data_IF_473022026780
#
_entry.id   IF_473022026780
#
_cell.length_a   1.000
_cell.length_b   1.000
_cell.length_c   1.000
_cell.angle_alpha   90.00
_cell.angle_beta   90.00
_cell.angle_gamma   90.00
#
_symmetry.space_group_name_H-M   'P 1'
#
loop_
_entity.id
_entity.type
_entity.pdbx_description
1 polymer ?
#
# COMPACT_ATOMS: atom_id res chain seq x y z
N UNK A 1 -32.15 44.19 25.69
CA UNK A 1 -31.47 43.31 25.00
C UNK A 1 -30.94 42.21 25.29
N UNK A 2 -30.20 42.05 26.44
CA UNK A 2 -29.66 41.07 26.74
C UNK A 2 -31.23 39.74 27.77
N UNK A 3 -31.96 40.29 28.06
CA UNK A 3 -32.69 38.98 28.37
C UNK A 3 -33.54 38.43 27.48
N UNK A 4 -33.53 38.82 26.06
CA UNK A 4 -34.17 38.34 25.12
C UNK A 4 -33.05 37.63 24.46
N UNK A 5 -31.73 37.61 24.42
CA UNK A 5 -30.60 36.78 24.69
C UNK A 5 -30.85 35.46 25.40
N UNK A 6 -31.08 35.94 26.84
CA UNK A 6 -30.65 34.79 27.63
C UNK A 6 -31.84 33.82 27.43
N UNK A 7 -33.35 34.13 26.93
CA UNK A 7 -34.58 33.20 26.64
C UNK A 7 -34.22 31.62 25.86
N UNK A 8 -33.24 32.69 24.91
CA UNK A 8 -33.06 32.19 23.50
C UNK A 8 -31.66 31.16 23.61
N UNK A 9 -31.47 31.84 24.84
CA UNK A 9 -29.83 30.49 24.79
C UNK A 9 -30.52 29.42 26.23
N UNK A 10 -31.11 29.54 27.28
CA UNK A 10 -31.74 28.74 27.76
C UNK A 10 -33.04 27.53 27.29
N UNK A 11 -33.12 27.72 25.90
CA UNK A 11 -33.99 26.62 25.32
C UNK A 11 -32.76 26.01 24.19
N UNK A 12 -31.95 26.75 23.63
CA UNK A 12 -30.71 26.01 23.13
C UNK A 12 -30.44 24.56 23.92
N UNK A 13 -29.83 25.63 25.03
CA UNK A 13 -29.24 24.38 25.98
C UNK A 13 -29.98 22.76 26.68
N UNK A 14 -31.60 23.26 26.71
CA UNK A 14 -32.43 22.36 27.13
C UNK A 14 -32.47 21.63 25.48
N UNK A 15 -32.20 21.86 24.26
CA UNK A 15 -32.40 21.05 22.96
C UNK A 15 -30.98 20.14 23.17
N UNK A 16 -29.90 20.88 23.63
CA UNK A 16 -28.80 20.21 23.41
C UNK A 16 -28.43 19.38 24.32
N UNK A 17 -29.14 19.36 25.71
CA UNK A 17 -29.23 18.13 26.32
C UNK A 17 -30.05 16.91 26.07
N UNK A 18 -31.09 17.54 25.83
CA UNK A 18 -32.10 15.96 25.38
C UNK A 18 -31.18 15.27 24.27
N UNK A 19 -30.95 15.73 23.15
CA UNK A 19 -29.97 15.09 22.19
C UNK A 19 -28.98 14.77 22.82
N UNK A 20 -27.94 15.30 23.73
CA UNK A 20 -27.03 14.55 24.14
C UNK A 20 -27.25 13.31 25.02
N UNK A 21 -28.49 13.42 26.29
CA UNK A 21 -28.57 12.15 26.59
C UNK A 21 -29.21 11.12 25.90
N UNK A 22 -30.46 11.39 24.73
CA UNK A 22 -30.87 10.60 23.86
C UNK A 22 -29.45 9.60 22.85
N UNK A 23 -28.48 10.54 22.43
CA UNK A 23 -27.49 9.93 22.02
C UNK A 23 -26.66 8.95 22.86
N UNK A 24 -26.19 9.61 24.20
CA UNK A 24 -25.62 8.43 25.25
C UNK A 24 -26.66 7.43 25.73
N UNK A 25 -27.65 7.62 25.42
CA UNK A 25 -28.67 6.83 26.14
C UNK A 25 -28.43 5.46 25.47
N UNK A 26 -29.04 5.80 23.78
CA UNK A 26 -28.21 5.27 22.46
C UNK A 26 -26.82 3.89 22.36
N UNK A 27 -25.79 5.12 22.50
CA UNK A 27 -24.79 4.67 22.99
C UNK A 27 -24.59 3.42 23.90
N UNK A 28 -24.91 3.11 24.72
CA UNK A 28 -25.38 2.92 26.20
C UNK A 28 -26.04 1.77 26.29
N UNK A 29 -26.92 1.36 25.47
CA UNK A 29 -27.98 0.64 25.22
C UNK A 29 -27.32 -0.57 24.32
N UNK A 30 -26.77 0.30 22.80
CA UNK A 30 -25.63 -0.35 22.03
C UNK A 30 -24.64 -0.89 22.50
N UNK A 31 -23.64 -0.28 23.59
CA UNK A 31 -22.57 -0.60 24.70
C UNK A 31 -23.02 -2.10 25.70
N UNK A 32 -24.08 -1.92 25.82
CA UNK A 32 -25.07 -3.09 26.93
C UNK A 32 -25.14 -4.47 25.93
N UNK A 33 -25.96 -4.36 24.72
CA UNK A 33 -26.67 -5.09 23.51
C UNK A 33 -24.78 -5.77 22.99
N UNK A 34 -23.78 -5.13 22.79
CA UNK A 34 -22.82 -5.43 22.34
C UNK A 34 -21.97 -6.56 23.61
N UNK A 35 -21.88 -6.22 24.70
CA UNK A 35 -21.38 -7.42 25.77
C UNK A 35 -21.61 -8.37 25.60
N UNK A 36 -23.53 -8.14 25.93
CA UNK A 36 -24.01 -9.43 26.22
C UNK A 36 -24.30 -10.35 24.94
N UNK A 37 -24.12 -9.87 23.20
CA UNK A 37 -24.03 -10.57 22.19
C UNK A 37 -22.85 -11.14 22.48
N UNK A 38 -21.35 -10.71 23.04
CA UNK A 38 -20.36 -11.11 22.86
C UNK A 38 -20.11 -12.20 23.93
N UNK A 39 -21.16 -12.32 24.93
CA UNK A 39 -20.99 -12.99 26.10
C UNK A 39 -19.30 -12.97 26.66
N UNK A 40 -18.99 -11.98 26.85
CA UNK A 40 -17.74 -11.27 27.41
C UNK A 40 -17.69 -11.94 28.97
N UNK A 41 -17.12 -12.89 29.39
CA UNK A 41 -16.84 -13.35 30.56
C UNK A 41 -15.50 -12.78 31.15
N UNK A 42 -16.15 -12.11 32.00
CA UNK A 42 -14.22 -11.49 32.76
C UNK A 42 -13.36 -12.83 33.54
N UNK A 43 -14.15 -13.76 34.06
CA UNK A 43 -13.56 -15.22 34.40
C UNK A 43 -12.86 -15.49 33.30
N UNK A 44 -13.06 -15.69 32.31
CA UNK A 44 -12.01 -16.62 31.09
C UNK A 44 -11.28 -15.63 30.85
N UNK A 45 -10.94 -14.90 30.90
CA UNK A 45 -9.89 -13.59 31.20
C UNK A 45 -8.83 -14.02 31.92
N UNK A 46 -9.41 -13.69 33.45
CA UNK A 46 -8.80 -14.24 34.37
C UNK A 46 -7.92 -15.83 34.77
N UNK A 47 -8.72 -16.71 34.18
CA UNK A 47 -8.45 -18.00 33.87
C UNK A 47 -7.37 -18.22 32.57
N UNK A 48 -7.31 -17.40 31.71
CA UNK A 48 -6.53 -16.98 30.84
C UNK A 48 -5.03 -16.89 30.95
N UNK A 49 -4.95 -15.77 31.90
CA UNK A 49 -3.62 -15.00 32.63
C UNK A 49 -2.46 -16.06 32.64
N UNK A 50 -2.94 -17.17 33.71
CA UNK A 50 -1.72 -18.43 34.31
C UNK A 50 -1.54 -19.26 33.04
N UNK A 51 -2.52 -19.39 31.74
CA UNK A 51 -2.32 -20.26 30.05
C UNK A 51 -1.02 -19.12 29.48
N UNK A 52 -1.68 -18.05 29.59
CA UNK A 52 -0.55 -17.06 28.79
C UNK A 52 1.05 -17.19 29.34
N UNK A 53 0.81 -17.30 30.47
CA UNK A 53 2.22 -17.53 31.41
C UNK A 53 2.82 -18.73 31.08
N UNK A 54 2.05 -20.02 31.15
CA UNK A 54 2.65 -21.07 30.79
C UNK A 54 3.11 -21.10 29.33
N UNK A 55 2.83 -20.58 28.62
CA UNK A 55 2.54 -20.88 27.21
C UNK A 55 4.08 -19.91 27.16
N UNK A 56 4.05 -18.60 27.18
CA UNK A 56 5.14 -17.33 27.46
C UNK A 56 6.76 -18.45 27.73
N UNK A 57 6.35 -18.89 28.98
CA UNK A 57 7.42 -20.19 30.09
C UNK A 57 7.52 -21.12 28.89
N UNK A 58 7.00 -22.01 27.91
CA UNK A 58 7.34 -22.83 27.01
C UNK A 58 7.98 -22.37 25.70
N UNK A 59 8.03 -20.59 25.35
CA UNK A 59 8.55 -20.48 24.22
C UNK A 59 10.36 -19.70 24.68
N UNK A 60 10.36 -19.61 25.57
CA UNK A 60 11.57 -20.02 26.12
C UNK A 60 12.24 -20.92 26.66
N UNK A 61 13.58 -21.32 26.06
CA UNK A 61 14.49 -22.40 26.46
C UNK A 61 14.86 -22.03 28.28
N UNK A 62 14.71 -23.67 28.34
CA UNK A 62 15.37 -23.39 29.88
C UNK A 62 17.09 -22.83 30.09
N UNK A 63 17.12 -22.00 30.70
CA UNK A 63 18.67 -21.69 30.64
C UNK A 63 19.13 -22.01 31.72
N UNK A 64 20.10 -22.80 32.01
CA UNK A 64 20.80 -23.23 32.65
C UNK A 64 22.27 -22.74 32.80
N UNK A 65 22.73 -21.76 33.76
CA UNK A 65 23.82 -21.89 33.72
C UNK A 65 25.10 -22.24 33.18
N UNK A 66 25.03 -23.36 33.20
CA UNK A 66 26.06 -24.61 33.35
C UNK A 66 25.75 -24.95 31.78
N UNK A 67 25.27 -24.85 31.45
CA UNK A 67 25.03 -25.18 29.80
C UNK A 67 24.50 -24.23 28.76
N UNK A 68 24.50 -23.03 28.87
CA UNK A 68 23.88 -22.08 28.11
C UNK A 68 23.81 -22.17 26.46
N UNK A 69 24.75 -22.13 26.03
CA UNK A 69 26.18 -22.91 24.96
C UNK A 69 25.09 -23.88 24.28
N UNK A 70 24.71 -25.18 25.03
CA UNK A 70 23.91 -26.15 24.45
C UNK A 70 22.47 -26.50 24.09
N UNK A 71 21.73 -25.86 25.14
CA UNK A 71 20.73 -25.13 25.54
C UNK A 71 20.25 -24.05 24.27
N UNK A 72 21.26 -23.27 23.56
CA UNK A 72 20.92 -22.73 22.45
C UNK A 72 21.33 -23.17 21.65
N UNK A 73 21.92 -23.75 21.39
CA UNK A 73 21.89 -24.91 20.12
C UNK A 73 21.17 -25.68 19.64
N UNK A 74 20.26 -26.37 21.05
CA UNK A 74 19.22 -27.05 20.81
C UNK A 74 17.98 -26.19 20.48
N UNK A 75 17.91 -24.98 20.88
CA UNK A 75 16.34 -24.25 20.63
C UNK A 75 16.94 -23.62 19.06
N UNK A 76 18.02 -23.41 18.77
CA UNK A 76 18.23 -23.07 17.45
C UNK A 76 19.06 -24.15 16.66
N UNK A 77 17.90 -25.56 16.64
CA UNK A 77 19.11 -26.72 16.05
C UNK A 77 18.92 -26.84 14.00
N UNK A 78 17.87 -26.06 13.75
CA UNK A 78 17.56 -25.85 12.46
C UNK A 78 17.51 -24.50 11.90
N UNK A 79 18.20 -23.38 12.59
CA UNK A 79 18.62 -21.77 12.36
C UNK A 79 19.05 -21.81 10.28
N UNK A 80 19.71 -22.60 9.96
CA UNK A 80 19.86 -23.12 8.62
C UNK A 80 18.57 -22.62 7.74
N UNK A 81 17.95 -23.68 7.85
CA UNK A 81 16.87 -23.34 6.97
C UNK A 81 15.80 -22.72 7.53
N UNK A 82 15.45 -22.37 8.76
CA UNK A 82 14.60 -20.96 8.89
C UNK A 82 15.61 -19.68 8.15
N UNK A 83 16.81 -19.42 8.50
CA UNK A 83 17.24 -18.67 7.07
C UNK A 83 17.11 -18.51 5.88
N UNK A 84 17.37 -19.61 4.99
CA UNK A 84 16.99 -20.16 4.11
C UNK A 84 15.50 -19.54 3.65
N UNK A 85 14.61 -19.90 4.93
CA UNK A 85 13.27 -19.25 4.42
C UNK A 85 12.87 -18.08 4.65
N UNK A 86 13.62 -17.16 5.03
CA UNK A 86 13.52 -16.05 5.93
C UNK A 86 14.07 -15.05 4.04
N UNK A 87 15.38 -15.86 4.22
CA UNK A 87 16.08 -15.40 2.51
C UNK A 87 15.16 -15.17 1.37
N UNK A 88 14.07 -16.51 1.30
CA UNK A 88 13.38 -17.26 0.05
C UNK A 88 12.28 -15.98 0.37
N UNK A 89 11.53 -15.55 1.49
CA UNK A 89 10.84 -14.49 1.56
C UNK A 89 10.75 -13.16 0.81
N UNK A 90 11.88 -13.07 1.69
CA UNK A 90 12.93 -11.57 1.31
C UNK A 90 12.99 -11.50 -0.34
N UNK A 91 13.92 -12.65 -0.87
CA UNK A 91 13.81 -12.36 -2.67
C UNK A 91 12.58 -12.60 -3.06
N UNK A 92 11.82 -13.57 -2.80
CA UNK A 92 10.09 -13.43 -3.63
C UNK A 92 9.80 -11.72 -3.13
N UNK A 93 9.55 -11.46 -2.15
CA UNK A 93 9.15 -10.39 -2.33
C UNK A 93 10.05 -8.67 -2.98
N UNK A 94 11.43 -8.88 -2.92
CA UNK A 94 12.34 -7.98 -4.00
C UNK A 94 11.80 -8.26 -5.52
N UNK A 95 11.84 -9.64 -5.44
CA UNK A 95 11.25 -9.71 -7.29
C UNK A 95 10.07 -9.37 -7.96
N UNK A 96 9.23 -9.84 -7.04
CA UNK A 96 7.62 -9.51 -7.20
C UNK A 96 7.26 -8.09 -7.05
N UNK A 97 8.34 -6.70 -6.58
CA UNK A 97 8.04 -5.49 -6.18
C UNK A 97 9.04 -5.26 -7.97
N UNK A 98 10.47 -5.75 -7.95
CA UNK A 98 11.13 -5.35 -8.96
C UNK A 98 10.11 -5.53 -10.39
N UNK A 99 9.16 -6.59 -10.56
CA UNK A 99 8.90 -6.85 -11.48
C UNK A 99 7.95 -6.08 -11.72
N UNK A 100 7.01 -6.28 -10.79
CA UNK A 100 5.37 -5.19 -10.76
C UNK A 100 5.88 -3.57 -10.94
N UNK A 101 7.21 -3.39 -10.46
CA UNK A 101 7.28 -1.76 -10.41
C UNK A 101 8.08 -1.54 -12.21
N UNK A 102 8.76 -2.47 -12.58
CA UNK A 102 9.42 -2.25 -14.34
C UNK A 102 7.64 -2.66 -15.24
N UNK A 103 7.13 -3.46 -15.04
CA UNK A 103 5.95 -3.94 -15.64
C UNK A 103 4.60 -2.79 -15.59
N UNK A 104 4.54 -2.67 -14.17
CA UNK A 104 3.79 -1.34 -13.86
C UNK A 104 4.16 0.09 -14.28
N UNK A 105 5.71 0.72 -14.52
CA UNK A 105 5.98 1.42 -15.04
C UNK A 105 6.22 1.47 -16.68
N UNK A 106 6.55 0.48 -16.93
CA UNK A 106 6.50 0.46 -18.37
C UNK A 106 4.76 0.90 -19.38
N UNK A 107 3.79 -0.25 -18.43
CA UNK A 107 2.60 0.11 -18.75
C UNK A 107 1.53 1.45 -18.82
N UNK A 108 2.45 2.15 -17.50
CA UNK A 108 2.15 3.84 -16.63
C UNK A 108 2.30 4.59 -18.13
N UNK A 109 3.24 4.32 -19.26
CA UNK A 109 3.44 5.25 -20.44
C UNK A 109 2.31 5.15 -21.04
N UNK A 110 1.47 4.16 -21.64
CA UNK A 110 0.71 3.72 -22.36
C UNK A 110 -0.66 4.50 -21.67
N UNK A 111 -0.72 4.28 -20.62
CA UNK A 111 -1.91 4.75 -20.01
C UNK A 111 -1.75 6.28 -19.21
N UNK A 112 -0.57 7.22 -20.03
CA UNK A 112 -0.92 8.31 -19.66
C UNK A 112 -1.47 9.60 -20.96
N UNK A 113 -2.85 10.19 -20.68
CA UNK A 113 -3.36 10.17 -22.05
C UNK A 113 -2.67 11.72 -22.18
N UNK A 114 -1.69 12.13 -21.91
CA UNK A 114 -0.16 12.88 -22.81
C UNK A 114 0.40 12.43 -23.41
N UNK A 115 0.53 11.14 -23.32
CA UNK A 115 1.73 10.37 -24.10
C UNK A 115 0.80 9.08 -24.96
N UNK A 116 -0.04 8.51 -24.87
CA UNK A 116 -0.68 7.95 -25.88
C UNK A 116 -1.25 8.34 -27.33
N UNK A 117 -0.99 7.96 -28.65
CA UNK A 117 -1.21 8.91 -29.45
C UNK A 117 -2.51 8.16 -30.09
N UNK A 118 -2.57 6.71 -29.21
CA UNK A 118 -4.41 6.42 -29.48
C UNK A 118 -4.93 6.22 -28.18
N UNK A 119 -6.72 6.55 -28.57
CA UNK A 119 -7.44 6.43 -27.19
C UNK A 119 -7.64 4.88 -27.18
N UNK A 120 -7.74 4.07 -27.85
CA UNK A 120 -8.04 2.46 -27.91
C UNK A 120 -6.63 2.00 -26.75
N UNK A 121 -5.24 2.34 -26.87
CA UNK A 121 -4.18 1.55 -26.33
C UNK A 121 -4.25 2.37 -24.99
N UNK A 122 -4.69 3.82 -24.58
CA UNK A 122 -5.32 4.37 -23.45
C UNK A 122 -5.69 3.37 -22.62
N UNK A 123 -7.49 3.10 -23.35
CA UNK A 123 -8.26 2.52 -22.50
C UNK A 123 -7.79 1.04 -22.03
N UNK A 124 -7.35 0.30 -23.13
CA UNK A 124 -6.86 -0.79 -22.46
C UNK A 124 -5.96 -0.93 -21.53
N UNK A 125 -4.59 -0.02 -21.76
CA UNK A 125 -3.66 0.02 -20.61
C UNK A 125 -4.73 0.09 -19.63
N UNK A 126 -5.21 1.47 -19.28
CA UNK A 126 -5.63 1.90 -17.84
C UNK A 126 -6.78 0.61 -17.14
N UNK A 127 -7.39 0.06 -18.22
CA UNK A 127 -8.42 -0.88 -17.65
C UNK A 127 -7.63 -2.50 -17.36
N UNK A 128 -6.34 -2.27 -17.77
CA UNK A 128 -5.93 -3.72 -17.04
C UNK A 128 -5.38 -3.60 -15.82
N UNK A 129 -4.57 -1.95 -15.70
CA UNK A 129 -4.13 -1.32 -14.12
C UNK A 129 -5.70 -1.89 -13.20
N UNK A 130 -6.46 -1.32 -13.55
CA UNK A 130 -8.10 -1.27 -12.58
C UNK A 130 -7.97 -2.35 -12.55
N UNK A 131 -8.12 -3.72 -13.55
CA UNK A 131 -8.46 -5.59 -13.47
C UNK A 131 -7.52 -5.57 -12.29
N UNK A 132 -6.25 -5.09 -12.77
CA UNK A 132 -5.05 -5.90 -11.72
C UNK A 132 -4.88 -5.91 -10.16
N UNK A 133 -5.71 -4.21 -10.38
CA UNK A 133 -5.90 -4.19 -8.56
C UNK A 133 -6.99 -4.16 -8.02
N UNK A 134 -8.27 -4.40 -8.42
CA UNK A 134 -9.50 -4.84 -7.94
C UNK A 134 -9.40 -6.29 -8.02
N UNK A 135 -9.27 -7.53 -8.83
CA UNK A 135 -8.92 -8.65 -8.53
C UNK A 135 -8.20 -8.69 -7.00
N UNK A 136 -8.82 -9.76 -5.83
CA UNK A 136 -8.14 -9.92 -4.41
C UNK A 136 -7.30 -10.48 -5.35
N UNK A 137 -6.03 -10.98 -4.07
CA UNK A 137 -4.69 -11.63 -4.43
C UNK A 137 -5.10 -13.13 -4.20
N UNK A 138 -5.92 -13.46 -2.97
CA UNK A 138 -6.08 -14.88 -3.29
C UNK A 138 -6.48 -15.27 -4.69
N UNK A 139 -7.26 -15.21 -5.54
CA UNK A 139 -8.23 -15.00 -7.32
C UNK A 139 -6.26 -15.32 -7.57
N UNK A 140 -5.48 -14.48 -7.78
CA UNK A 140 -4.48 -14.24 -8.34
C UNK A 140 -3.23 -15.54 -8.14
N UNK A 141 -3.45 -15.54 -6.73
CA UNK A 141 -2.55 -16.49 -5.88
C UNK A 141 -3.33 -18.52 -6.63
N UNK A 142 -4.55 -18.86 -6.98
CA UNK A 142 -5.61 -19.16 -6.94
C UNK A 142 -4.96 -19.82 -8.74
N UNK A 143 -4.62 -18.63 -9.68
CA UNK A 143 -4.40 -18.80 -10.61
C UNK A 143 -3.44 -18.78 -11.07
N UNK A 144 -2.38 -18.80 -10.95
CA UNK A 144 -1.00 -19.35 -10.88
C UNK A 144 -0.25 -20.48 -10.12
N UNK A 145 -1.34 -21.22 -8.92
CA UNK A 145 -0.61 -21.93 -8.52
C UNK A 145 -1.46 -23.04 -9.29
N UNK A 146 -3.13 -22.86 -10.01
CA UNK A 146 -3.27 -23.54 -11.07
C UNK A 146 -2.63 -23.81 -12.67
N UNK A 147 -1.78 -22.34 -12.60
CA UNK A 147 -1.30 -23.00 -13.82
C UNK A 147 0.76 -23.22 -13.84
N UNK A 148 1.37 -23.07 -12.82
CA UNK A 148 2.35 -23.49 -11.70
C UNK A 148 2.69 -24.54 -11.14
N UNK A 149 1.54 -24.74 -10.28
CA UNK A 149 1.56 -25.58 -9.09
C UNK A 149 1.91 -24.92 -8.16
N UNK A 150 1.58 -25.79 -6.43
CA UNK A 150 2.04 -25.02 -5.47
C UNK A 150 3.41 -24.74 -5.22
N UNK A 151 4.03 -23.70 -5.25
CA UNK A 151 5.45 -23.03 -4.74
C UNK A 151 5.62 -21.45 -4.78
N UNK A 152 6.89 -21.01 -4.69
CA UNK A 152 7.43 -19.81 -4.93
C UNK A 152 7.39 -18.95 -6.01
N UNK A 153 6.98 -19.27 -7.19
CA UNK A 153 6.76 -18.94 -8.15
C UNK A 153 5.19 -18.35 -8.47
N UNK A 154 4.42 -18.90 -7.94
CA UNK A 154 3.15 -18.17 -7.94
C UNK A 154 2.54 -17.24 -6.99
N UNK A 155 3.44 -17.17 -5.74
CA UNK A 155 3.41 -16.21 -4.87
C UNK A 155 4.17 -14.85 -5.30
N UNK A 156 4.99 -15.11 -6.10
CA UNK A 156 5.95 -14.11 -6.32
C UNK A 156 5.18 -13.40 -7.96
N UNK A 157 4.21 -14.15 -8.66
CA UNK A 157 3.70 -13.58 -9.73
C UNK A 157 1.99 -13.10 -9.36
N UNK A 158 1.59 -13.48 -8.59
CA UNK A 158 0.40 -12.90 -7.21
C UNK A 158 0.88 -11.53 -7.16
N UNK A 159 2.09 -11.53 -6.25
CA UNK A 159 2.62 -9.86 -5.87
C UNK A 159 2.47 -9.22 -6.92
N UNK A 160 2.94 -9.75 -8.10
CA UNK A 160 3.71 -8.83 -8.34
C UNK A 160 2.31 -8.55 -9.67
N UNK A 161 1.45 -8.95 -10.00
CA UNK A 161 0.16 -8.47 -10.80
C UNK A 161 -0.42 -7.04 -9.82
N UNK A 162 -0.72 -7.81 -8.16
CA UNK A 162 -0.96 -6.81 -7.25
C UNK A 162 -0.24 -5.56 -6.98
N UNK A 163 1.08 -5.80 -7.51
CA UNK A 163 1.87 -4.43 -7.14
C UNK A 163 2.11 -3.60 -8.79
N UNK A 164 1.77 -4.34 -9.28
CA UNK A 164 2.05 -3.48 -11.24
C UNK A 164 0.37 -2.56 -11.16
N UNK A 165 -0.64 -3.18 -10.57
CA UNK A 165 -1.68 -2.75 -10.76
C UNK A 165 -2.27 -1.00 -9.62
N UNK A 166 -1.59 -1.43 -8.48
CA UNK A 166 -1.19 -0.53 -7.81
C UNK A 166 -0.07 0.44 -8.22
N UNK A 167 1.36 0.47 -8.98
CA UNK A 167 2.58 1.33 -8.96
C UNK A 167 1.71 1.97 -9.85
N UNK A 168 1.65 0.99 -11.47
CA UNK A 168 1.48 1.48 -12.36
C UNK A 168 0.61 2.20 -12.73
N UNK A 169 -0.90 2.65 -12.38
CA UNK A 169 -1.73 4.10 -11.87
C UNK A 169 -1.19 5.28 -11.43
N UNK A 170 -0.40 4.73 -10.06
CA UNK A 170 0.65 6.05 -9.70
C UNK A 170 1.50 6.58 -10.72
N UNK A 171 1.95 5.63 -11.30
CA UNK A 171 2.72 6.36 -12.23
C UNK A 171 2.35 7.22 -13.76
N UNK A 172 0.89 6.16 -13.74
CA UNK A 172 0.28 6.78 -15.33
C UNK A 172 0.00 8.12 -14.34
N UNK A 173 -0.81 8.20 -13.75
CA UNK A 173 -1.17 9.82 -13.07
C UNK A 173 0.04 10.78 -12.84
N UNK A 174 1.35 10.55 -12.25
CA UNK A 174 2.55 11.04 -12.19
C UNK A 174 2.59 11.27 -13.81
N UNK A 175 2.86 10.98 -14.56
CA UNK A 175 3.26 10.89 -16.23
C UNK A 175 1.85 11.73 -16.80
N UNK A 176 0.93 11.68 -16.86
CA UNK A 176 -0.04 12.45 -16.97
C UNK A 176 -0.34 14.46 -15.83
N UNK A 177 0.29 14.12 -15.26
CA UNK A 177 0.44 15.98 -14.52
C UNK A 177 2.09 16.35 -14.83
N UNK A 178 2.68 15.50 -15.58
CA UNK A 178 3.76 16.50 -16.35
C UNK A 178 3.26 17.57 -17.09
N UNK A 179 3.93 18.84 -16.68
CA UNK A 179 3.09 19.51 -17.35
C UNK A 179 3.77 19.71 -19.25
N UNK A 180 2.81 20.62 -19.88
CA UNK A 180 2.68 20.41 -21.28
C UNK A 180 3.72 21.17 -22.06
N UNK A 181 4.66 21.93 -21.34
CA UNK A 181 5.48 23.33 -21.98
C UNK A 181 6.50 22.52 -22.20
N UNK A 182 7.59 21.72 -21.51
CA UNK A 182 8.81 21.03 -21.52
C UNK A 182 8.78 19.77 -23.22
N UNK A 183 6.85 19.58 -23.26
CA UNK A 183 6.89 18.30 -24.06
C UNK A 183 6.76 19.17 -25.59
N UNK A 184 6.10 20.42 -25.88
CA UNK A 184 6.02 21.20 -26.93
C UNK A 184 7.66 21.54 -27.39
N UNK A 185 8.32 21.94 -26.36
CA UNK A 185 9.80 22.18 -26.55
C UNK A 185 10.77 21.24 -27.35
N UNK A 186 10.39 19.63 -26.96
CA UNK A 186 10.76 18.55 -27.56
C UNK A 186 10.46 18.40 -28.64
N UNK A 187 8.78 18.59 -29.07
CA UNK A 187 8.08 18.21 -30.36
C UNK A 187 8.69 19.27 -31.28
N UNK A 188 9.19 20.87 -31.01
CA UNK A 188 9.73 21.17 -31.79
C UNK A 188 10.99 20.83 -32.46
N UNK A 189 12.08 20.41 -31.32
CA UNK A 189 13.50 19.53 -31.70
C UNK A 189 13.17 18.49 -32.51
N UNK A 190 11.89 17.74 -32.76
CA UNK A 190 11.81 16.54 -33.62
C UNK A 190 12.55 14.98 -32.78
N UNK A 191 12.39 15.34 -31.84
CA UNK A 191 12.37 13.80 -30.67
C UNK A 191 11.33 12.34 -30.89
N UNK A 192 11.72 11.64 -31.18
CA UNK A 192 10.71 10.44 -31.09
C UNK A 192 10.21 10.03 -29.99
N UNK A 193 8.97 9.41 -30.14
CA UNK A 193 8.79 9.22 -28.23
C UNK A 193 9.15 8.49 -27.58
N UNK A 194 9.64 7.73 -27.25
CA UNK A 194 10.54 6.81 -26.21
C UNK A 194 11.59 7.90 -25.71
N UNK A 195 12.15 8.58 -25.93
CA UNK A 195 13.59 9.67 -26.04
C UNK A 195 12.89 10.88 -25.24
N UNK A 196 11.52 11.13 -25.71
CA UNK A 196 10.92 12.37 -25.05
C UNK A 196 9.86 11.93 -24.07
N UNK A 197 10.04 10.39 -23.59
CA UNK A 197 9.51 10.16 -21.89
C UNK A 197 10.82 9.91 -20.92
N UNK A 198 11.55 9.40 -21.51
CA UNK A 198 13.38 9.54 -20.88
C UNK A 198 12.95 10.70 -20.73
N UNK A 199 13.84 12.13 -21.45
CA UNK A 199 14.03 13.21 -21.45
C UNK A 199 12.74 13.93 -20.66
N UNK A 200 11.64 14.08 -20.48
CA UNK A 200 10.70 14.70 -19.75
C UNK A 200 10.95 14.43 -18.53
N UNK A 201 10.75 13.04 -17.94
CA UNK A 201 10.71 12.75 -16.71
C UNK A 201 12.34 12.67 -16.12
N UNK A 202 13.22 13.41 -16.43
CA UNK A 202 15.01 13.39 -15.65
C UNK A 202 14.94 15.04 -16.52
N UNK A 203 14.47 15.99 -15.65
CA UNK A 203 14.60 17.46 -16.12
C UNK A 203 16.25 17.67 -15.85
N UNK A 204 17.29 17.13 -14.94
CA UNK A 204 18.30 17.29 -14.91
C UNK A 204 19.39 17.13 -15.81
N UNK A 205 19.10 16.73 -17.04
CA UNK A 205 20.14 16.18 -17.79
C UNK A 205 19.63 17.17 -19.08
N UNK A 206 18.77 17.93 -19.23
CA UNK A 206 18.87 19.33 -20.19
C UNK A 206 19.95 20.51 -19.65
N UNK A 207 21.18 20.07 -20.32
CA UNK A 207 21.61 21.23 -20.05
C UNK A 207 21.24 22.52 -20.15
N UNK A 208 21.19 23.68 -19.95
CA UNK A 208 20.85 25.18 -20.27
C UNK A 208 21.07 25.40 -21.62
N UNK A 209 21.06 25.09 -22.81
CA UNK A 209 21.38 25.92 -24.08
C UNK A 209 20.59 27.00 -24.57
N UNK A 210 20.02 27.32 -24.18
CA UNK A 210 19.09 28.68 -24.39
C UNK A 210 19.78 29.93 -23.80
N UNK A 211 21.07 29.96 -23.14
CA UNK A 211 21.50 31.51 -22.32
C UNK A 211 22.88 31.55 -23.34
N UNK A 212 23.02 31.52 -24.45
CA UNK A 212 23.53 32.45 -25.85
C UNK A 212 23.18 32.78 -26.81
N UNK A 213 22.27 33.83 -27.05
CA UNK A 213 21.79 34.52 -28.00
C UNK A 213 21.17 36.18 -28.02
N UNK A 214 21.87 36.36 -27.04
CA UNK A 214 21.60 38.25 -27.50
C UNK A 214 22.87 38.89 -27.01
N UNK A 215 23.86 38.98 -28.07
CA UNK A 215 24.57 39.74 -28.52
C UNK A 215 26.16 39.48 -28.71
N UNK A 216 25.55 39.12 -30.33
CA UNK A 216 26.82 39.47 -31.41
C UNK A 216 26.03 39.90 -32.83
N UNK A 217 25.31 40.86 -32.84
CA UNK A 217 25.34 41.79 -34.19
C UNK A 217 25.32 43.11 -33.96
N UNK A 218 26.58 43.77 -33.34
CA UNK A 218 26.80 45.46 -33.96
C UNK A 218 28.37 45.44 -33.95
#
# INVERSE_FOLDING_TARGET
>A
MAARFEVEYAGYRRQKRIYAAVFGAAFLLCLVASVVSTKFNIGVLLDGVPRATEFLGRMLPPLHLDSLGKDFSAWYWNAGEWFESLLNTLLMAYLATALGTLIGGAISFFAARNLAHNFAVYWIARRTLEIARTVPDIVWALLFVFAFGIGPVAGILAITMHTLGAQGKLFAEVNENISPLPIDGLRSAGETGFTKCATASCPRCCPTTSRTRSGASS
#
